data_IF_934646035697
#
_entry.id   IF_934646035697
#
_cell.length_a   1.000
_cell.length_b   1.000
_cell.length_c   1.000
_cell.angle_alpha   90.00
_cell.angle_beta   90.00
_cell.angle_gamma   90.00
#
_symmetry.space_group_name_H-M   'P 1'
#
loop_
_entity.id
_entity.type
_entity.pdbx_description
1 polymer ?
#
# COMPACT_ATOMS: atom_id res chain seq x y z
N UNK A 1 19.89 -12.66 17.24
CA UNK A 1 18.81 -11.82 17.93
C UNK A 1 19.72 -10.93 17.90
N UNK A 2 19.81 -9.76 17.02
CA UNK A 2 20.74 -8.52 17.48
C UNK A 2 19.93 -7.54 17.12
N UNK A 3 18.99 -7.32 18.16
CA UNK A 3 18.57 -5.65 18.70
C UNK A 3 19.30 -4.67 18.45
N UNK A 4 19.04 -3.83 17.53
CA UNK A 4 19.81 -2.72 17.35
C UNK A 4 18.82 -1.33 18.26
N UNK A 5 19.14 -0.89 19.27
CA UNK A 5 18.09 -0.08 19.77
C UNK A 5 18.60 1.82 19.58
N UNK A 6 17.73 2.85 18.63
CA UNK A 6 18.04 3.74 18.30
C UNK A 6 16.49 4.74 18.93
N UNK A 7 16.49 5.18 19.84
CA UNK A 7 15.51 6.08 20.80
C UNK A 7 14.99 6.70 19.54
N UNK A 8 13.73 6.93 18.46
CA UNK A 8 12.83 7.29 18.33
C UNK A 8 11.98 6.77 17.06
N UNK A 9 10.55 6.00 17.28
CA UNK A 9 9.97 5.20 16.95
C UNK A 9 10.42 3.51 16.60
N UNK A 10 10.08 3.21 17.30
CA UNK A 10 10.74 1.64 17.44
C UNK A 10 9.90 0.55 16.19
N UNK A 11 10.51 0.37 14.97
CA UNK A 11 10.49 -0.19 13.45
C UNK A 11 10.78 -1.38 13.78
N UNK A 12 10.04 -2.21 14.26
CA UNK A 12 10.55 -4.13 14.81
C UNK A 12 10.04 -4.48 12.91
N UNK A 13 11.10 -5.03 12.47
CA UNK A 13 11.72 -5.69 11.05
C UNK A 13 11.37 -6.96 12.18
N UNK A 14 10.06 -7.93 11.95
CA UNK A 14 9.88 -9.23 12.05
C UNK A 14 10.09 -9.98 10.97
N UNK A 15 11.05 -10.30 10.29
CA UNK A 15 11.21 -11.16 8.70
C UNK A 15 10.38 -12.32 9.33
N UNK A 16 9.34 -12.83 8.54
CA UNK A 16 8.65 -14.18 9.06
C UNK A 16 8.68 -15.18 7.75
N UNK A 17 9.53 -15.86 7.47
CA UNK A 17 10.25 -16.61 6.49
C UNK A 17 9.00 -18.06 6.31
N UNK A 18 8.49 -18.32 4.69
CA UNK A 18 7.52 -18.66 4.21
C UNK A 18 7.55 -20.29 3.84
N UNK A 19 7.57 -21.12 4.59
CA UNK A 19 6.78 -22.54 4.24
C UNK A 19 6.67 -22.85 2.45
N UNK A 20 7.30 -23.44 2.08
CA UNK A 20 7.56 -23.87 0.51
C UNK A 20 5.74 -24.93 0.20
N UNK A 21 5.12 -25.07 0.14
CA UNK A 21 3.80 -25.63 -0.47
C UNK A 21 3.40 -25.20 -2.38
N UNK A 22 3.33 -26.88 -2.82
CA UNK A 22 3.31 -26.39 -4.47
C UNK A 22 1.87 -25.88 -4.65
N UNK A 23 1.18 -25.47 -3.87
CA UNK A 23 -0.13 -24.86 -4.12
C UNK A 23 -0.26 -23.31 -3.87
N UNK A 24 -0.06 -22.81 -5.12
CA UNK A 24 0.27 -21.12 -5.03
C UNK A 24 -0.66 -20.25 -4.20
N UNK A 25 -2.33 -20.57 -4.44
CA UNK A 25 -3.49 -20.01 -3.81
C UNK A 25 -3.10 -20.51 -2.35
N UNK A 26 -3.21 -21.95 -1.83
CA UNK A 26 -2.88 -22.36 -0.46
C UNK A 26 -1.86 -21.26 0.29
N UNK A 27 -0.61 -20.63 -0.18
CA UNK A 27 0.44 -20.30 0.57
C UNK A 27 0.09 -18.93 0.21
N UNK A 28 -0.85 -18.10 -0.73
CA UNK A 28 -1.38 -16.97 -0.38
C UNK A 28 -2.32 -16.16 0.53
N UNK A 29 -3.53 -17.44 0.56
CA UNK A 29 -4.08 -17.59 1.53
C UNK A 29 -3.42 -17.69 3.03
N UNK A 30 -2.47 -18.85 3.12
CA UNK A 30 -1.79 -19.06 4.60
C UNK A 30 -1.33 -17.54 4.97
N UNK A 31 -0.51 -16.82 4.06
CA UNK A 31 -0.01 -15.99 4.16
C UNK A 31 -0.52 -14.41 5.17
N UNK A 32 -1.60 -14.27 4.03
CA UNK A 32 -3.27 -13.32 4.75
C UNK A 32 -3.28 -13.68 6.16
N UNK A 33 -3.44 -14.68 6.80
CA UNK A 33 -3.80 -15.43 7.63
C UNK A 33 -3.32 -15.20 8.50
N UNK A 34 -2.05 -15.36 8.33
CA UNK A 34 -0.95 -14.91 9.53
C UNK A 34 -0.36 -13.60 9.68
N UNK A 35 -0.89 -13.28 8.19
CA UNK A 35 -0.48 -11.61 8.87
C UNK A 35 -1.59 -10.66 9.87
N UNK A 36 -2.99 -11.50 9.10
CA UNK A 36 -3.72 -10.69 9.68
C UNK A 36 -3.95 -11.25 10.79
N UNK A 37 -4.02 -12.28 11.52
CA UNK A 37 -3.56 -12.85 12.97
C UNK A 37 -2.65 -11.66 13.67
N UNK A 38 -1.30 -11.72 12.82
CA UNK A 38 -0.51 -10.84 13.76
C UNK A 38 -1.18 -9.53 13.99
N UNK A 39 -1.62 -8.70 12.86
CA UNK A 39 -2.10 -7.48 13.11
C UNK A 39 -3.48 -7.58 14.59
N UNK A 40 -3.80 -8.28 14.69
CA UNK A 40 -5.10 -8.44 15.45
C UNK A 40 -4.62 -8.59 16.05
N UNK A 41 -3.74 -9.81 16.49
CA UNK A 41 -3.22 -9.54 17.84
C UNK A 41 -2.05 -8.58 18.61
N UNK A 42 -1.53 -7.76 17.51
CA UNK A 42 -0.65 -6.94 17.97
C UNK A 42 -2.08 -5.77 18.28
N UNK A 43 -2.87 -5.24 17.70
CA UNK A 43 -3.91 -4.52 17.93
C UNK A 43 -4.12 -4.18 19.03
N UNK A 44 -4.65 -5.60 19.36
CA UNK A 44 -5.83 -5.93 20.91
C UNK A 44 -4.81 -5.88 22.12
N UNK A 45 -3.36 -6.79 21.88
CA UNK A 45 -2.57 -6.81 23.11
C UNK A 45 -1.46 -5.96 23.64
N UNK A 46 -1.23 -5.02 22.53
CA UNK A 46 -0.30 -3.98 22.46
C UNK A 46 -0.49 -2.42 22.60
N UNK A 47 -2.34 -2.33 21.77
CA UNK A 47 -2.89 -1.18 21.50
C UNK A 47 -2.23 -0.29 20.25
N UNK A 48 -1.48 -0.84 19.74
CA UNK A 48 -0.33 -0.45 18.56
C UNK A 48 -1.15 -0.43 16.78
N UNK A 49 -0.62 -0.50 16.38
CA UNK A 49 -1.20 -0.38 14.83
C UNK A 49 0.16 -0.88 13.69
N UNK A 50 -0.07 -1.66 12.67
CA UNK A 50 0.33 -2.42 12.14
C UNK A 50 0.44 -2.06 10.71
N UNK A 51 1.17 -2.16 9.92
CA UNK A 51 1.04 -2.14 8.51
C UNK A 51 2.21 -3.62 7.78
N UNK A 52 1.93 -4.01 7.15
CA UNK A 52 3.16 -5.27 6.69
C UNK A 52 2.95 -4.57 4.83
N UNK A 53 4.09 -5.14 4.15
CA UNK A 53 4.67 -5.75 2.91
C UNK A 53 5.34 -6.22 2.60
N UNK A 54 4.53 -7.27 1.80
CA UNK A 54 5.43 -8.30 0.94
C UNK A 54 6.58 -7.60 0.33
N UNK A 55 8.14 -8.52 0.64
CA UNK A 55 8.91 -8.36 0.03
C UNK A 55 9.70 -10.03 -1.06
N UNK A 56 9.71 -9.21 -2.51
CA UNK A 56 9.71 -10.37 -3.32
C UNK A 56 11.11 -10.70 -3.63
N UNK A 57 11.51 -11.38 -4.44
CA UNK A 57 12.50 -12.12 -4.47
C UNK A 57 12.82 -11.15 -5.82
N UNK A 58 13.97 -10.85 -6.07
CA UNK A 58 14.64 -10.17 -7.56
C UNK A 58 14.90 -11.73 -8.79
N UNK A 59 14.13 -11.42 -9.59
CA UNK A 59 13.73 -12.29 -10.49
C UNK A 59 12.98 -13.79 -10.14
N UNK A 60 12.14 -13.70 -9.16
CA UNK A 60 10.77 -14.63 -9.10
C UNK A 60 10.01 -14.40 -8.80
N UNK A 61 8.94 -14.57 -9.21
CA UNK A 61 7.81 -14.08 -8.81
C UNK A 61 7.12 -15.04 -7.62
N UNK A 62 7.94 -14.34 -6.27
CA UNK A 62 7.63 -14.84 -5.03
C UNK A 62 7.94 -13.98 -4.63
N UNK A 63 7.33 -14.14 -3.02
CA UNK A 63 7.58 -13.34 -1.43
C UNK A 63 8.61 -13.87 -0.97
N UNK A 64 9.59 -13.34 -0.57
CA UNK A 64 11.06 -13.39 -0.16
C UNK A 64 10.96 -13.46 1.14
N UNK A 65 9.88 -12.17 1.96
CA UNK A 65 9.74 -11.94 3.29
C UNK A 65 8.69 -10.69 3.43
N UNK A 66 7.83 -10.49 4.43
CA UNK A 66 7.13 -9.86 5.15
C UNK A 66 7.87 -8.27 5.62
N UNK A 67 7.41 -7.42 5.71
CA UNK A 67 8.63 -6.25 6.26
C UNK A 67 6.68 -5.83 6.82
N UNK A 68 7.23 -6.04 8.18
CA UNK A 68 6.33 -5.79 9.20
C UNK A 68 6.61 -4.75 9.80
N UNK A 69 6.04 -3.37 10.10
CA UNK A 69 5.87 -2.00 11.02
C UNK A 69 5.07 -1.59 11.84
N UNK A 70 5.23 -1.69 13.53
CA UNK A 70 4.66 -1.79 14.45
C UNK A 70 4.54 -0.02 14.84
N UNK A 71 3.80 0.65 15.04
CA UNK A 71 3.60 2.19 15.53
C UNK A 71 2.56 1.82 16.53
N UNK A 72 2.77 3.03 17.60
CA UNK A 72 1.52 3.76 18.32
C UNK A 72 0.78 4.84 17.31
N UNK A 73 1.01 5.15 17.11
CA UNK A 73 1.23 6.62 16.24
C UNK A 73 0.49 6.47 15.01
N UNK A 74 -0.93 6.70 14.65
CA UNK A 74 -0.99 6.59 13.41
C UNK A 74 -0.23 7.34 12.13
N UNK A 75 0.05 8.61 11.99
CA UNK A 75 0.75 8.75 11.47
C UNK A 75 2.06 7.72 11.08
N UNK A 76 2.60 7.20 11.85
CA UNK A 76 3.41 6.32 11.51
C UNK A 76 2.96 5.48 10.25
N UNK A 77 1.90 4.94 10.40
CA UNK A 77 1.14 3.98 9.81
C UNK A 77 1.26 4.45 7.91
N UNK A 78 0.99 5.96 7.89
CA UNK A 78 0.89 6.97 6.58
C UNK A 78 2.17 6.93 6.26
N UNK A 79 3.54 7.26 7.20
CA UNK A 79 4.92 7.02 6.67
C UNK A 79 5.11 6.39 6.29
N UNK A 80 5.15 4.75 6.81
CA UNK A 80 5.74 3.70 6.57
C UNK A 80 4.91 3.16 5.33
N UNK A 81 3.93 3.34 5.11
CA UNK A 81 2.76 3.01 3.41
C UNK A 81 3.35 3.94 2.19
N UNK A 82 3.25 5.53 2.70
CA UNK A 82 4.37 5.92 1.58
C UNK A 82 5.96 5.88 1.04
N UNK A 83 6.56 5.18 2.09
CA UNK A 83 7.98 4.86 1.64
C UNK A 83 7.68 3.68 1.15
N UNK A 84 6.70 2.20 1.61
CA UNK A 84 6.34 1.84 1.16
C UNK A 84 5.84 0.92 -0.39
N UNK A 85 5.44 2.14 -0.93
CA UNK A 85 4.79 2.76 -2.18
C UNK A 85 6.07 3.01 -3.31
N UNK A 86 7.02 4.01 -2.57
CA UNK A 86 8.34 4.36 -3.34
C UNK A 86 9.13 2.91 -3.30
N UNK A 87 9.13 2.13 -2.73
CA UNK A 87 9.66 0.84 -2.79
C UNK A 87 8.91 -0.07 -3.39
N UNK A 88 8.08 -0.34 -3.92
CA UNK A 88 7.40 -1.21 -5.07
C UNK A 88 7.84 -0.77 -5.87
N UNK A 89 7.93 0.88 -6.55
CA UNK A 89 8.60 0.52 -7.58
C UNK A 89 9.61 0.27 -7.74
N UNK A 90 10.59 0.38 -6.78
CA UNK A 90 12.30 0.15 -6.86
C UNK A 90 12.34 -1.39 -7.27
N UNK A 91 11.17 -1.84 -6.59
CA UNK A 91 11.30 -3.50 -6.51
C UNK A 91 10.54 -3.87 -8.08
N UNK A 92 10.05 -3.39 -8.52
CA UNK A 92 9.26 -3.95 -9.81
C UNK A 92 10.75 -3.46 -10.94
N UNK A 93 11.35 -2.28 -11.08
CA UNK A 93 12.29 -1.64 -11.56
C UNK A 93 13.39 -3.24 -11.75
N UNK A 94 14.15 -3.27 -10.53
CA UNK A 94 14.70 -4.27 -10.01
C UNK A 94 14.15 -5.92 -10.42
N UNK A 95 13.10 -5.93 -10.39
CA UNK A 95 12.37 -7.40 -11.05
C UNK A 95 12.88 -7.57 -13.03
N UNK A 96 12.18 -5.87 -13.20
CA UNK A 96 12.30 -6.21 -14.82
C UNK A 96 13.48 -6.34 -15.36
N UNK A 97 14.77 -5.89 -14.91
CA UNK A 97 15.98 -5.66 -15.09
C UNK A 97 16.79 -7.01 -14.94
N UNK A 98 16.24 -7.82 -13.62
CA UNK A 98 16.66 -9.20 -13.38
C UNK A 98 16.52 -10.08 -14.33
N UNK A 99 14.78 -10.34 -14.66
CA UNK A 99 14.55 -10.43 -16.00
C UNK A 99 15.11 -10.39 -16.75
N UNK A 100 15.30 -9.39 -17.86
CA UNK A 100 16.00 -8.74 -18.68
C UNK A 100 17.54 -9.03 -18.75
N UNK A 101 18.44 -9.29 -18.05
CA UNK A 101 19.79 -9.96 -18.09
C UNK A 101 19.80 -11.62 -17.80
N UNK A 102 18.46 -12.45 -17.29
CA UNK A 102 18.47 -13.99 -17.69
C UNK A 102 18.00 -13.88 -18.51
N UNK A 103 17.19 -13.54 -19.43
CA UNK A 103 16.92 -13.28 -21.06
C UNK A 103 18.04 -13.24 -21.79
N UNK A 104 18.82 -12.31 -21.69
CA UNK A 104 20.47 -11.86 -22.24
C UNK A 104 21.16 -12.83 -21.82
N UNK A 105 21.87 -13.59 -20.65
CA UNK A 105 22.35 -14.81 -20.61
C UNK A 105 21.91 -15.90 -21.05
N UNK A 106 20.64 -16.26 -21.06
CA UNK A 106 19.31 -17.60 -21.47
C UNK A 106 20.05 -17.42 -23.37
N UNK A 107 19.57 -16.55 -23.90
CA UNK A 107 19.77 -15.99 -25.37
C UNK A 107 21.43 -16.83 -25.58
N UNK A 108 21.24 -17.82 -26.70
CA UNK A 108 22.06 -17.74 -27.57
C UNK A 108 22.28 -16.92 -28.64
N UNK A 109 23.64 -16.54 -29.11
CA UNK A 109 23.96 -15.24 -29.68
C UNK A 109 23.11 -14.69 -31.17
N UNK A 110 21.91 -15.60 -31.18
CA UNK A 110 21.22 -15.48 -32.30
C UNK A 110 19.87 -14.74 -32.33
N UNK A 111 19.68 -13.40 -31.61
CA UNK A 111 19.14 -12.29 -32.10
C UNK A 111 19.11 -11.21 -31.85
N UNK A 112 20.04 -10.38 -32.95
CA UNK A 112 20.35 -8.95 -32.32
C UNK A 112 19.09 -7.80 -33.77
N UNK A 113 17.96 -8.41 -33.56
CA UNK A 113 16.83 -7.54 -34.28
C UNK A 113 15.33 -8.47 -34.10
N UNK A 114 15.00 -8.83 -33.54
CA UNK A 114 13.69 -8.53 -32.84
C UNK A 114 13.35 -7.61 -32.03
N UNK A 115 12.73 -6.58 -33.13
CA UNK A 115 12.44 -5.79 -33.06
C UNK A 115 10.30 -5.92 -31.69
N UNK A 116 10.73 -7.02 -31.21
CA UNK A 116 9.30 -6.95 -30.21
C UNK A 116 9.88 -5.81 -28.80
N UNK A 117 8.84 -4.31 -29.32
CA UNK A 117 8.84 -4.03 -28.32
C UNK A 117 7.80 -4.07 -27.38
N UNK A 118 8.72 -4.45 -25.92
CA UNK A 118 8.45 -4.86 -24.44
C UNK A 118 7.24 -4.01 -24.20
N UNK A 119 5.27 -4.80 -24.44
CA UNK A 119 4.31 -4.27 -23.92
C UNK A 119 4.72 -4.13 -22.60
N UNK A 120 4.70 -3.20 -21.94
CA UNK A 120 4.74 -2.89 -20.30
C UNK A 120 3.41 -3.33 -20.05
N UNK A 121 2.87 -4.51 -20.16
CA UNK A 121 1.64 -5.51 -19.93
C UNK A 121 1.24 -4.89 -17.75
N UNK A 122 1.68 -3.59 -17.92
CA UNK A 122 1.41 -3.54 -16.51
C UNK A 122 -0.49 -3.66 -16.15
N UNK A 123 -0.33 -4.79 -15.86
CA UNK A 123 -1.83 -5.19 -15.34
C UNK A 123 -2.00 -4.22 -13.87
N UNK A 124 -2.86 -3.17 -14.10
CA UNK A 124 -3.17 -2.07 -13.60
C UNK A 124 -3.99 -3.50 -12.35
N UNK A 125 -3.81 -3.94 -11.36
CA UNK A 125 -4.74 -5.24 -10.84
C UNK A 125 -6.06 -4.14 -9.94
N UNK A 126 -7.04 -4.44 -10.68
CA UNK A 126 -8.35 -4.09 -10.53
C UNK A 126 -8.90 -3.81 -9.52
N UNK A 127 -8.16 -3.20 -8.48
CA UNK A 127 -8.51 -2.76 -7.13
C UNK A 127 -9.02 -1.59 -7.06
N UNK A 128 -9.04 -0.82 -8.42
CA UNK A 128 -9.99 0.87 -8.55
C UNK A 128 -11.31 0.82 -8.29
N UNK A 129 -11.96 -0.27 -7.77
CA UNK A 129 -13.28 -0.21 -7.62
C UNK A 129 -13.54 -0.61 -6.23
N UNK A 130 -12.67 -1.19 -4.96
CA UNK A 130 -12.71 -1.63 -3.81
C UNK A 130 -12.45 -0.33 -3.17
N UNK A 131 -11.65 0.42 -3.63
CA UNK A 131 -11.48 1.78 -2.68
C UNK A 131 -12.64 3.03 -2.37
N UNK A 132 -13.07 2.60 -3.84
CA UNK A 132 -14.09 3.89 -4.29
C UNK A 132 -15.27 3.12 -3.60
N UNK A 133 -15.41 2.00 -3.08
CA UNK A 133 -16.57 1.44 -2.58
C UNK A 133 -16.31 1.43 -1.25
N UNK A 134 -14.89 1.39 -0.83
CA UNK A 134 -14.79 1.74 0.64
C UNK A 134 -14.99 2.78 1.20
N UNK A 135 -14.93 4.15 0.39
CA UNK A 135 -14.47 5.61 0.75
C UNK A 135 -16.36 6.20 0.61
N UNK A 136 -17.01 5.31 -0.03
CA UNK A 136 -18.24 5.37 0.01
C UNK A 136 -19.33 4.62 1.23
N UNK A 137 -18.69 3.60 1.59
CA UNK A 137 -19.50 2.90 2.77
C UNK A 137 -18.98 3.69 3.80
N UNK A 138 -17.32 3.75 3.95
CA UNK A 138 -17.11 5.09 5.36
C UNK A 138 -17.74 6.20 5.31
N UNK A 139 -17.53 7.09 4.58
CA UNK A 139 -17.87 8.62 4.70
C UNK A 139 -19.42 8.71 4.53
N UNK A 140 -20.21 9.37 5.39
CA UNK A 140 -21.28 9.62 5.06
C UNK A 140 -22.10 10.63 4.49
N UNK A 141 -23.43 10.75 4.58
CA UNK A 141 -23.50 12.33 4.35
C UNK A 141 -23.52 12.99 5.56
N UNK A 142 -23.69 13.07 6.85
CA UNK A 142 -22.80 13.75 7.50
C UNK A 142 -21.28 14.41 7.16
N UNK A 143 -20.92 15.88 7.41
CA UNK A 143 -19.38 15.71 7.84
C UNK A 143 -18.61 15.21 8.53
N UNK A 144 -17.63 14.51 8.28
CA UNK A 144 -16.61 13.58 8.67
C UNK A 144 -15.26 14.02 8.28
N UNK A 145 -15.10 14.33 9.88
CA UNK A 145 -13.42 15.27 9.68
C UNK A 145 -12.67 13.83 9.32
N UNK A 146 -11.99 13.70 8.68
CA UNK A 146 -10.53 12.71 8.39
C UNK A 146 -9.27 13.29 8.51
N UNK A 147 -8.76 12.80 9.99
CA UNK A 147 -7.78 13.16 10.57
C UNK A 147 -6.63 11.55 10.25
N UNK A 148 -5.23 11.80 10.78
CA UNK A 148 -4.57 11.07 10.70
C UNK A 148 -5.03 9.46 11.49
N UNK A 149 -5.99 9.65 12.95
CA UNK A 149 -6.58 8.32 13.01
C UNK A 149 -7.03 8.07 12.17
N UNK A 150 -8.37 8.33 11.41
CA UNK A 150 -9.01 7.88 10.54
C UNK A 150 -8.75 7.60 9.07
N UNK A 151 -7.41 8.25 9.18
CA UNK A 151 -6.77 7.81 7.52
C UNK A 151 -5.77 6.39 8.10
N UNK A 152 -5.67 6.46 8.97
CA UNK A 152 -4.34 5.12 9.41
C UNK A 152 -5.28 4.14 8.74
N UNK A 153 -6.51 4.20 9.88
CA UNK A 153 -7.46 3.10 10.07
C UNK A 153 -7.75 2.45 8.52
N UNK A 154 -7.47 3.94 7.44
CA UNK A 154 -8.60 3.05 6.37
C UNK A 154 -7.18 2.34 5.37
N UNK A 155 -5.95 3.04 5.36
CA UNK A 155 -4.51 2.37 5.57
C UNK A 155 -4.59 0.90 5.96
N UNK A 156 -5.02 0.90 6.83
CA UNK A 156 -5.02 -1.02 7.73
C UNK A 156 -5.90 -1.68 7.57
N UNK A 157 -7.55 -1.28 7.00
CA UNK A 157 -8.33 -1.91 7.24
C UNK A 157 -8.56 -2.28 5.80
N UNK A 158 -7.74 -1.77 4.94
CA UNK A 158 -7.95 -2.17 3.27
C UNK A 158 -6.21 -2.84 2.69
N UNK A 159 -5.39 -2.68 3.57
CA UNK A 159 -3.99 -2.30 3.01
C UNK A 159 -3.34 -1.80 1.81
N UNK A 160 -4.18 -0.86 1.55
CA UNK A 160 -3.82 0.01 0.12
C UNK A 160 -2.60 1.46 0.49
N UNK A 161 -2.56 1.40 -0.65
CA UNK A 161 -1.34 2.88 -0.50
C UNK A 161 -1.96 3.98 -0.36
N UNK A 162 -1.34 4.87 0.46
CA UNK A 162 -2.28 6.41 0.09
C UNK A 162 -2.05 6.98 -1.40
N UNK A 163 -1.77 6.21 -2.24
CA UNK A 163 -2.00 6.83 -3.20
C UNK A 163 -3.50 6.54 -4.29
N UNK A 164 -3.43 4.83 -4.35
CA UNK A 164 -4.96 4.67 -4.44
C UNK A 164 -5.83 5.35 -3.61
N UNK A 165 -6.01 5.86 -2.44
CA UNK A 165 -7.14 6.58 -1.70
C UNK A 165 -6.92 7.96 -2.76
N UNK A 166 -5.95 8.31 -2.48
CA UNK A 166 -5.57 9.93 -3.47
C UNK A 166 -6.52 9.92 -4.52
N UNK A 167 -6.23 9.25 -5.15
CA UNK A 167 -6.45 9.12 -6.64
C UNK A 167 -7.80 8.77 -7.08
N UNK A 168 -8.57 7.79 -6.05
CA UNK A 168 -9.88 7.48 -5.57
C UNK A 168 -11.04 8.59 -5.36
N UNK A 169 -10.62 9.26 -4.18
CA UNK A 169 -10.92 10.82 -3.99
C UNK A 169 -11.09 11.53 -4.74
N UNK A 170 -9.97 11.77 -5.59
CA UNK A 170 -9.86 12.66 -7.07
C UNK A 170 -11.20 12.28 -7.83
N UNK A 171 -11.66 11.38 -8.29
CA UNK A 171 -12.15 10.63 -9.23
C UNK A 171 -13.42 10.76 -8.66
N UNK A 172 -14.00 10.34 -7.35
CA UNK A 172 -15.04 10.83 -6.10
C UNK A 172 -15.43 12.04 -6.52
N UNK A 173 -14.45 13.27 -6.33
CA UNK A 173 -14.85 14.88 -6.40
C UNK A 173 -14.70 14.66 -7.72
N UNK A 174 -14.43 14.24 -8.84
CA UNK A 174 -14.73 14.21 -9.73
C UNK A 174 -16.16 14.28 -10.57
N UNK A 175 -16.72 13.25 -9.82
CA UNK A 175 -18.10 12.41 -10.12
C UNK A 175 -18.91 13.13 -9.47
N UNK A 176 -18.56 13.96 -8.65
CA UNK A 176 -19.35 15.09 -7.41
C UNK A 176 -19.84 13.70 -6.42
N UNK A 177 -19.55 12.97 -6.10
CA UNK A 177 -19.98 12.06 -5.36
C UNK A 177 -19.47 12.30 -3.93
N UNK A 178 -18.60 13.23 -3.82
CA UNK A 178 -17.86 13.40 -2.57
C UNK A 178 -17.22 15.21 -2.77
N UNK A 179 -17.74 15.99 -1.11
CA UNK A 179 -17.34 17.06 -1.30
C UNK A 179 -16.62 17.19 0.03
N UNK A 180 -15.76 18.26 0.13
CA UNK A 180 -14.91 18.66 0.77
C UNK A 180 -15.88 19.90 1.53
N UNK A 181 -16.36 20.21 2.78
CA UNK A 181 -16.65 21.25 3.04
C UNK A 181 -15.98 22.35 3.47
N UNK A 182 -14.49 21.99 3.78
CA UNK A 182 -13.94 23.22 4.40
C UNK A 182 -13.42 23.83 2.80
N UNK A 183 -13.08 23.29 1.97
CA UNK A 183 -12.01 24.04 0.96
C UNK A 183 -12.74 23.04 -0.48
N UNK A 184 -12.26 23.79 -1.59
CA UNK A 184 -12.35 23.77 -2.98
C UNK A 184 -11.16 22.81 -3.56
N UNK A 185 -11.35 21.65 -3.40
CA UNK A 185 -10.35 20.88 -4.00
C UNK A 185 -10.17 21.08 -5.11
N UNK A 186 -11.16 21.11 -6.25
CA UNK A 186 -11.37 20.75 -7.68
C UNK A 186 -9.91 21.52 -8.30
N UNK A 187 -9.19 22.07 -7.69
CA UNK A 187 -8.07 22.74 -8.46
C UNK A 187 -6.70 22.00 -7.95
N UNK A 188 -6.84 20.89 -6.92
CA UNK A 188 -5.65 20.19 -6.61
C UNK A 188 -5.26 19.49 -7.53
N UNK A 189 -3.82 19.31 -7.47
CA UNK A 189 -2.89 18.46 -8.25
C UNK A 189 -2.99 17.15 -7.63
N UNK A 190 -2.17 16.80 -6.21
CA UNK A 190 -2.23 16.17 -5.46
C UNK A 190 -2.29 16.77 -4.02
N UNK A 191 -2.07 15.52 -2.98
CA UNK A 191 -2.74 15.21 -1.76
C UNK A 191 -4.52 15.99 -1.65
N UNK A 192 -5.41 15.38 -2.16
CA UNK A 192 -6.60 15.27 -2.27
C UNK A 192 -7.20 15.84 -1.08
N UNK A 193 -7.12 14.46 0.00
CA UNK A 193 -7.10 14.60 1.00
C UNK A 193 -5.62 14.84 1.74
N UNK A 194 -5.69 15.66 3.32
CA UNK A 194 -5.18 16.31 3.96
C UNK A 194 -5.25 15.83 5.32
N UNK A 195 -4.92 15.10 5.70
CA UNK A 195 -4.88 14.98 7.05
C UNK A 195 -3.74 15.55 8.12
N UNK A 196 -4.62 16.46 8.55
CA UNK A 196 -3.75 17.82 9.41
C UNK A 196 -2.71 18.40 8.59
N UNK A 197 -3.12 19.32 7.61
CA UNK A 197 -2.30 20.39 7.16
C UNK A 197 -3.05 21.91 7.15
N UNK A 198 -2.47 22.97 7.44
CA UNK A 198 -1.06 22.92 8.51
C UNK A 198 -1.12 22.42 9.75
N UNK A 199 -2.40 22.39 10.66
CA UNK A 199 -2.91 22.25 11.85
C UNK A 199 -4.65 21.99 12.11
N UNK A 200 -5.26 21.69 10.58
CA UNK A 200 -6.49 21.42 10.72
C UNK A 200 -6.57 20.26 9.48
N UNK A 201 -7.42 19.17 10.06
CA UNK A 201 -7.43 17.82 8.80
C UNK A 201 -9.14 18.81 8.45
N UNK A 202 -9.57 18.42 7.58
CA UNK A 202 -10.64 18.20 6.24
C UNK A 202 -12.01 17.45 6.80
N UNK A 203 -12.96 18.21 6.64
CA UNK A 203 -14.06 17.61 6.88
C UNK A 203 -14.66 16.83 5.23
N UNK A 204 -15.27 15.78 5.69
CA UNK A 204 -15.56 15.40 4.29
C UNK A 204 -16.88 15.03 3.92
N UNK A 205 -18.05 15.32 3.20
CA UNK A 205 -19.05 14.36 2.53
C UNK A 205 -19.42 13.88 1.66
N UNK A 206 -19.97 12.99 2.03
CA UNK A 206 -20.92 12.38 0.32
C UNK A 206 -22.17 13.26 0.09
N UNK A 207 -22.40 13.59 -1.00
CA UNK A 207 -22.70 13.89 -2.27
C UNK A 207 -23.92 12.99 -2.48
N UNK A 208 -24.99 13.51 -2.51
CA UNK A 208 -26.36 12.35 -3.28
C UNK A 208 -26.71 13.25 -4.51
#
# INVERSE_FOLDING_TARGET
MRIHKKESSSAIIVSIPIYISEDALLVVHLQFWICSTYRKNINKYYGGRTAFVPIERPGKDRVLYFLIYLTRHPLGINVFKEDSEKMLLVQRITQQETKLRKQQESAPILDLFSDEGVEVNIKPEDNRCAEKSYLLKTITDKPCLIDYEKWSRFLEDTDLYPTVFQLAMKELVKEKKMVNVDADVTKRRTKIIKPHWPNKSEHWKKCL
#
